data_IF_096164960941
#
_entry.id   IF_096164960941
#
_cell.length_a   1.000
_cell.length_b   1.000
_cell.length_c   1.000
_cell.angle_alpha   90.00
_cell.angle_beta   90.00
_cell.angle_gamma   90.00
#
_symmetry.space_group_name_H-M   'P 1'
#
loop_
_entity.id
_entity.type
_entity.pdbx_description
1 polymer ?
#
# COMPACT_ATOMS: atom_id res chain seq x y z
N UNK A 1 -6.77 18.76 -29.16
CA UNK A 1 -5.21 18.77 -28.46
C UNK A 1 -4.20 18.21 -29.38
N UNK A 2 -2.98 18.80 -28.64
CA UNK A 2 -2.12 18.77 -29.69
C UNK A 2 -1.29 17.13 -29.67
N UNK A 3 -1.80 16.78 -30.68
CA UNK A 3 -1.19 15.52 -31.08
C UNK A 3 0.37 15.27 -30.80
N UNK A 4 1.45 16.00 -30.56
CA UNK A 4 2.67 15.58 -30.13
C UNK A 4 2.70 15.38 -28.60
N UNK A 5 1.80 15.82 -27.56
CA UNK A 5 2.16 16.05 -26.59
C UNK A 5 1.63 14.64 -25.61
N UNK A 6 1.56 13.56 -26.31
CA UNK A 6 1.03 12.10 -25.77
C UNK A 6 2.32 11.42 -24.39
N UNK A 7 1.88 11.12 -23.44
CA UNK A 7 2.53 10.67 -22.86
C UNK A 7 3.76 9.33 -22.97
N UNK A 8 4.73 9.22 -23.21
CA UNK A 8 5.09 8.01 -22.93
C UNK A 8 4.92 6.53 -22.32
N UNK A 9 4.04 5.86 -21.94
CA UNK A 9 3.79 4.93 -21.09
C UNK A 9 4.90 4.21 -20.96
N UNK A 10 5.68 3.89 -21.55
CA UNK A 10 6.63 2.73 -21.34
C UNK A 10 7.65 3.62 -20.65
N UNK A 11 8.01 4.64 -20.41
CA UNK A 11 8.87 5.97 -19.69
C UNK A 11 8.31 6.39 -18.46
N UNK A 12 9.23 6.36 -17.58
CA UNK A 12 8.87 7.16 -16.05
C UNK A 12 8.54 8.27 -16.37
N UNK A 13 7.33 8.81 -15.94
CA UNK A 13 6.93 10.68 -15.82
C UNK A 13 8.14 11.04 -15.66
N UNK A 14 8.92 10.88 -14.26
CA UNK A 14 10.65 11.78 -13.80
C UNK A 14 11.07 12.10 -15.06
N UNK A 15 11.13 10.88 -16.26
CA UNK A 15 12.23 11.21 -17.66
C UNK A 15 11.61 12.25 -18.45
N UNK A 16 10.31 12.37 -18.29
CA UNK A 16 8.92 13.34 -19.29
C UNK A 16 8.88 14.39 -18.46
N UNK A 17 9.07 14.84 -16.79
CA UNK A 17 8.95 16.53 -16.06
C UNK A 17 9.03 17.31 -16.87
N UNK A 18 10.02 17.54 -17.73
CA UNK A 18 10.03 18.70 -18.44
C UNK A 18 8.68 19.33 -19.85
N UNK A 19 8.21 18.14 -20.30
CA UNK A 19 7.63 18.14 -21.09
C UNK A 19 6.22 18.20 -20.72
N UNK A 20 5.85 18.03 -18.82
CA UNK A 20 4.90 17.84 -18.20
C UNK A 20 4.47 19.36 -17.65
N UNK A 21 5.52 20.10 -17.37
CA UNK A 21 5.90 20.92 -16.75
C UNK A 21 5.96 22.45 -17.91
N UNK A 22 6.53 22.02 -18.96
CA UNK A 22 6.41 23.19 -19.84
C UNK A 22 5.08 23.43 -20.46
N UNK A 23 4.71 21.98 -20.85
CA UNK A 23 4.00 21.96 -22.19
C UNK A 23 2.19 21.12 -21.89
N UNK A 24 2.47 20.86 -21.14
CA UNK A 24 0.97 19.84 -20.36
C UNK A 24 0.26 20.93 -19.80
N UNK A 25 1.11 20.97 -18.02
CA UNK A 25 -0.11 21.65 -17.04
C UNK A 25 -0.07 23.07 -17.95
N UNK A 26 0.75 24.06 -18.48
CA UNK A 26 -0.27 25.22 -19.14
C UNK A 26 -1.08 25.17 -20.02
N UNK A 27 -1.20 23.70 -21.20
CA UNK A 27 -2.05 23.37 -21.38
C UNK A 27 -3.95 23.12 -20.90
N UNK A 28 -3.44 22.39 -19.87
CA UNK A 28 -4.30 22.15 -19.11
C UNK A 28 -4.77 23.59 -18.15
N UNK A 29 -4.39 24.32 -17.67
CA UNK A 29 -4.31 25.47 -17.27
C UNK A 29 -5.33 26.39 -17.87
N UNK A 30 -4.99 26.59 -19.12
CA UNK A 30 -6.38 27.05 -20.42
C UNK A 30 -7.32 26.63 -20.22
N UNK A 31 -7.15 24.96 -20.24
CA UNK A 31 -8.88 24.61 -20.71
C UNK A 31 -9.46 24.73 -19.49
N UNK A 32 -8.54 24.58 -18.16
CA UNK A 32 -9.61 24.87 -17.00
C UNK A 32 -10.33 25.67 -16.13
N UNK A 33 -11.25 26.46 -15.75
CA UNK A 33 -11.24 27.57 -15.30
C UNK A 33 -10.90 27.66 -13.62
N UNK A 34 -9.90 28.21 -13.97
CA UNK A 34 -9.04 28.65 -12.71
C UNK A 34 -10.01 29.47 -11.24
N UNK A 35 -10.98 30.07 -12.09
CA UNK A 35 -11.79 31.17 -11.09
C UNK A 35 -12.68 29.89 -10.37
N UNK A 36 -13.24 28.82 -11.17
CA UNK A 36 -14.01 27.82 -10.38
C UNK A 36 -13.59 26.55 -9.47
N UNK A 37 -12.13 26.54 -9.58
CA UNK A 37 -11.33 25.68 -8.99
C UNK A 37 -9.70 26.09 -9.15
N UNK A 38 -9.73 26.45 -7.80
CA UNK A 38 -8.43 26.75 -7.01
C UNK A 38 -7.50 26.15 -6.77
N UNK A 39 -6.91 25.10 -8.26
CA UNK A 39 -6.26 24.19 -8.56
C UNK A 39 -4.68 24.58 -8.90
N UNK A 40 -3.47 24.25 -8.00
CA UNK A 40 -2.36 24.51 -8.50
C UNK A 40 -1.35 23.44 -9.24
N UNK A 41 -0.28 24.15 -9.60
CA UNK A 41 0.08 23.47 -10.80
C UNK A 41 1.28 21.94 -10.31
N UNK A 42 1.31 21.77 -8.46
CA UNK A 42 1.19 20.55 -7.94
C UNK A 42 0.51 19.61 -7.64
N UNK A 43 -0.69 19.77 -7.72
CA UNK A 43 -2.21 19.01 -7.73
C UNK A 43 -2.40 18.86 -8.74
N UNK A 44 -2.03 19.32 -9.98
CA UNK A 44 -2.08 18.98 -11.50
C UNK A 44 -1.05 17.85 -11.80
N UNK A 45 0.09 18.15 -11.24
CA UNK A 45 1.45 17.11 -11.28
C UNK A 45 1.21 15.92 -11.03
N UNK A 46 0.34 16.12 -9.43
CA UNK A 46 0.08 14.46 -8.98
C UNK A 46 -1.11 14.08 -9.73
N UNK A 47 -1.60 14.41 -10.05
CA UNK A 47 -3.08 14.10 -11.01
C UNK A 47 -2.27 13.33 -12.23
N UNK A 48 -1.60 13.97 -12.98
CA UNK A 48 -1.20 13.44 -13.85
C UNK A 48 -0.02 11.93 -13.47
N UNK A 49 0.82 12.58 -12.61
CA UNK A 49 1.90 11.34 -11.67
C UNK A 49 0.79 9.84 -11.89
N UNK A 50 -0.72 10.01 -11.10
CA UNK A 50 -0.85 8.99 -10.58
C UNK A 50 -1.60 8.33 -11.98
N UNK A 51 -2.20 9.26 -12.45
CA UNK A 51 -2.27 8.61 -14.10
C UNK A 51 -1.93 8.15 -14.93
N UNK A 52 -1.20 8.34 -14.68
CA UNK A 52 0.40 7.69 -15.46
C UNK A 52 1.11 6.86 -15.14
N UNK A 53 0.74 6.27 -13.94
CA UNK A 53 1.50 5.31 -13.03
C UNK A 53 0.29 4.10 -13.21
N UNK A 54 -1.04 4.42 -13.17
CA UNK A 54 -2.08 3.37 -13.09
C UNK A 54 -2.00 2.99 -14.74
N UNK A 55 -1.83 3.78 -15.55
CA UNK A 55 -2.06 3.42 -16.93
C UNK A 55 -0.40 2.67 -17.27
N UNK A 56 0.70 2.87 -16.33
CA UNK A 56 1.55 1.29 -16.43
C UNK A 56 1.56 0.61 -16.26
N UNK A 57 0.58 0.68 -15.09
CA UNK A 57 0.48 -0.73 -14.61
C UNK A 57 -0.09 -1.47 -14.71
N UNK A 58 -1.46 -0.89 -15.53
CA UNK A 58 -2.17 -1.56 -16.58
C UNK A 58 -1.85 -2.14 -17.51
N UNK A 59 -0.63 -1.36 -18.25
CA UNK A 59 -0.57 -2.25 -19.63
C UNK A 59 0.58 -3.29 -19.16
N UNK A 60 1.46 -3.08 -17.98
CA UNK A 60 2.47 -3.96 -17.48
C UNK A 60 1.60 -5.19 -17.30
N UNK A 61 0.43 -5.04 -16.60
CA UNK A 61 -0.58 -6.40 -16.08
C UNK A 61 -0.97 -6.96 -17.21
N UNK A 62 -1.49 -6.44 -18.53
CA UNK A 62 -1.84 -6.77 -19.59
C UNK A 62 -0.30 -7.87 -20.11
N UNK A 63 0.49 -7.55 -20.43
CA UNK A 63 1.91 -7.88 -20.66
C UNK A 63 2.17 -9.49 -20.07
N UNK A 64 1.92 -9.00 -18.58
CA UNK A 64 2.36 -10.39 -17.89
C UNK A 64 1.51 -11.63 -17.90
N UNK A 65 2.03 -12.82 -17.98
CA UNK A 65 1.54 -14.24 -17.87
C UNK A 65 0.65 -14.25 -17.17
N UNK A 66 -0.44 -15.17 -17.88
CA UNK A 66 -1.72 -15.49 -17.13
C UNK A 66 -1.32 -15.67 -15.36
N UNK A 67 -0.46 -16.58 -15.37
CA UNK A 67 -0.66 -17.66 -14.05
C UNK A 67 0.00 -16.50 -12.86
N UNK A 68 0.88 -15.57 -13.81
CA UNK A 68 1.24 -14.71 -12.64
C UNK A 68 0.44 -13.30 -12.31
N UNK A 69 -0.28 -12.92 -13.32
CA UNK A 69 -1.51 -12.40 -12.62
C UNK A 69 -2.47 -13.04 -11.89
N UNK A 70 -2.63 -14.15 -12.08
CA UNK A 70 -3.57 -14.62 -10.85
C UNK A 70 -2.75 -14.81 -9.53
N UNK A 71 -1.51 -15.61 -9.20
CA UNK A 71 -0.26 -15.24 -8.35
C UNK A 71 -0.65 -13.68 -7.73
N UNK A 72 -0.27 -12.99 -8.46
CA UNK A 72 -0.26 -10.97 -7.76
C UNK A 72 -1.56 -11.44 -7.06
N UNK A 73 -2.98 -11.43 -8.16
CA UNK A 73 -4.31 -11.49 -7.60
C UNK A 73 -4.60 -12.20 -6.16
N UNK A 74 -4.22 -13.08 -5.84
CA UNK A 74 -4.35 -13.58 -4.59
C UNK A 74 -3.18 -13.50 -3.55
N UNK A 75 -2.12 -12.77 -4.24
CA UNK A 75 -1.37 -12.04 -2.61
C UNK A 75 -1.83 -11.04 -2.76
N UNK A 76 -2.60 -9.78 -3.31
CA UNK A 76 -3.20 -8.57 -3.11
C UNK A 76 -4.07 -9.01 -2.30
N UNK A 77 -4.85 -9.97 -2.90
CA UNK A 77 -6.50 -10.24 -1.75
C UNK A 77 -5.70 -10.86 -0.40
N UNK A 78 -4.87 -11.40 0.14
CA UNK A 78 -4.63 -12.02 1.19
C UNK A 78 -3.94 -10.90 1.88
N UNK A 79 -3.49 -10.32 1.37
CA UNK A 79 -2.54 -8.68 2.08
C UNK A 79 -3.76 -7.77 1.97
N UNK A 80 -4.43 -7.54 1.87
CA UNK A 80 -5.36 -6.95 1.92
C UNK A 80 -6.60 -7.44 3.33
N UNK A 81 -7.02 -8.50 3.03
CA UNK A 81 -7.72 -9.18 3.79
C UNK A 81 -7.01 -9.02 5.21
N UNK A 82 -5.84 -8.90 5.34
CA UNK A 82 -4.30 -9.07 6.58
C UNK A 82 -4.65 -7.49 7.28
N UNK A 83 -4.52 -6.17 6.12
CA UNK A 83 -4.57 -4.98 6.22
C UNK A 83 -6.02 -4.85 7.13
N UNK A 84 -7.26 -5.39 6.16
CA UNK A 84 -8.63 -5.20 7.22
C UNK A 84 -8.52 -5.60 8.79
N UNK A 85 -8.00 -6.67 8.62
CA UNK A 85 -7.98 -7.37 10.13
C UNK A 85 -7.53 -6.38 10.95
N UNK A 86 -6.53 -5.83 10.88
CA UNK A 86 -5.47 -5.07 11.86
C UNK A 86 -5.90 -3.63 11.61
N UNK A 87 -6.91 -2.83 10.69
CA UNK A 87 -7.60 -1.85 11.12
C UNK A 87 -8.77 -1.82 12.00
N UNK A 88 -9.32 -2.93 11.95
CA UNK A 88 -10.69 -3.37 13.02
C UNK A 88 -10.03 -3.28 14.27
N UNK A 89 -9.15 -4.42 14.48
CA UNK A 89 -8.19 -4.20 15.75
C UNK A 89 -7.80 -2.85 16.11
N UNK A 90 -7.20 -2.22 15.48
CA UNK A 90 -6.84 -0.78 15.70
C UNK A 90 -7.95 0.07 16.04
N UNK A 91 -9.36 0.12 14.99
CA UNK A 91 -10.73 0.64 15.56
C UNK A 91 -11.10 0.12 16.72
N UNK A 92 -10.70 -1.07 17.05
CA UNK A 92 -11.35 -1.43 18.58
C UNK A 92 -10.83 -1.11 19.58
N UNK A 93 -9.74 -0.82 19.40
CA UNK A 93 -8.64 -0.87 20.85
C UNK A 93 -8.51 1.01 21.05
N UNK A 94 -8.57 1.52 19.89
CA UNK A 94 -9.36 3.28 19.89
C UNK A 94 -10.27 3.62 20.32
N UNK A 95 -11.44 2.64 19.84
CA UNK A 95 -12.96 2.81 20.74
C UNK A 95 -12.84 2.50 22.12
N UNK A 96 -12.28 1.24 22.82
CA UNK A 96 -12.03 0.92 24.03
C UNK A 96 -11.60 1.57 25.12
N UNK A 97 -10.17 2.50 24.45
CA UNK A 97 -9.46 3.76 25.06
C UNK A 97 -10.71 4.49 25.40
N UNK A 98 -11.37 5.01 24.43
CA UNK A 98 -12.00 6.39 24.40
C UNK A 98 -13.09 5.82 25.65
N UNK A 99 -13.97 4.99 25.73
CA UNK A 99 -14.50 4.19 26.69
C UNK A 99 -14.06 4.42 27.91
N UNK A 100 -12.74 4.11 28.32
CA UNK A 100 -12.21 4.15 29.47
C UNK A 100 -12.30 2.62 30.10
N UNK A 101 -12.20 1.62 28.92
CA UNK A 101 -12.29 0.50 29.96
C UNK A 101 -11.20 0.00 31.16
N UNK A 102 -11.76 -0.61 31.85
CA UNK A 102 -11.35 -0.78 33.11
C UNK A 102 -9.81 -1.86 32.44
N UNK A 103 -10.06 -2.87 32.01
CA UNK A 103 -8.98 -3.29 31.29
C UNK A 103 -8.17 -3.35 30.07
N UNK A 104 -8.57 -2.12 29.62
CA UNK A 104 -7.68 -1.93 28.77
C UNK A 104 -6.81 -0.53 29.10
N UNK A 105 -7.29 0.36 30.26
CA UNK A 105 -6.96 1.38 30.62
C UNK A 105 -5.39 0.89 32.16
N UNK A 106 -5.65 -0.58 32.49
CA UNK A 106 -4.41 -1.78 32.76
C UNK A 106 -3.23 -1.44 32.33
N UNK A 107 -3.52 -1.65 31.03
CA UNK A 107 -2.38 -1.90 30.10
C UNK A 107 -1.16 -1.27 29.51
N UNK A 108 0.01 -0.82 29.53
CA UNK A 108 0.62 0.14 28.48
C UNK A 108 0.70 0.52 27.71
N UNK A 109 0.47 1.56 27.05
CA UNK A 109 0.14 2.07 25.44
C UNK A 109 1.42 0.90 24.91
N UNK A 110 3.09 1.10 25.50
CA UNK A 110 3.59 -0.11 24.44
C UNK A 110 3.05 -1.54 24.43
N UNK A 111 2.56 -1.98 25.17
CA UNK A 111 1.73 -3.15 24.80
C UNK A 111 0.83 -3.10 24.09
N UNK A 112 0.32 -2.36 23.63
CA UNK A 112 -0.30 -2.22 22.18
C UNK A 112 0.21 -2.03 20.93
N UNK A 113 1.40 -1.80 20.90
CA UNK A 113 2.07 -1.69 19.38
C UNK A 113 2.47 -2.78 19.08
N UNK A 114 2.81 -3.66 19.58
CA UNK A 114 2.95 -4.66 18.87
C UNK A 114 1.41 -5.42 17.69
N UNK A 115 0.26 -5.09 18.28
CA UNK A 115 -0.94 -5.60 17.75
C UNK A 115 -1.48 -4.04 16.86
N UNK A 116 -1.26 -2.85 17.22
CA UNK A 116 -1.38 -1.80 16.12
C UNK A 116 -0.54 -1.46 15.07
N UNK A 117 0.84 -1.87 15.41
CA UNK A 117 2.27 -1.25 14.33
C UNK A 117 3.33 -2.31 14.21
N UNK A 118 3.18 -3.28 14.84
CA UNK A 118 4.44 -4.68 14.50
C UNK A 118 3.27 -5.77 13.89
N UNK A 119 4.26 -6.67 12.47
CA UNK A 119 3.33 -7.51 12.25
C UNK A 119 3.48 -8.89 13.14
N UNK A 120 4.03 -8.45 14.58
CA UNK A 120 4.51 -9.66 15.27
C UNK A 120 3.52 -10.72 15.52
N UNK A 121 2.15 -10.63 15.40
CA UNK A 121 0.84 -11.33 15.64
C UNK A 121 0.76 -11.94 14.19
N UNK A 122 1.03 -11.49 13.10
CA UNK A 122 0.84 -11.89 11.61
C UNK A 122 1.92 -12.38 10.96
N UNK A 123 1.73 -13.38 10.02
CA UNK A 123 2.10 -13.70 8.52
C UNK A 123 2.89 -12.36 8.17
N UNK A 124 4.09 -12.40 7.91
CA UNK A 124 4.88 -11.36 6.95
C UNK A 124 4.16 -11.38 5.71
N UNK A 125 4.05 -10.24 4.96
CA UNK A 125 3.11 -9.64 3.61
C UNK A 125 3.67 -10.91 2.54
N UNK A 126 3.02 -11.58 2.16
CA UNK A 126 3.64 -11.85 0.93
C UNK A 126 3.80 -10.95 -0.14
N UNK A 127 5.59 -11.75 -0.44
CA UNK A 127 6.70 -10.47 -0.98
C UNK A 127 6.70 -10.86 -2.71
N UNK A 128 6.71 -9.88 -3.13
CA UNK A 128 6.85 -10.22 -4.75
C UNK A 128 7.94 -10.97 -5.16
N UNK A 129 9.15 -10.99 -4.15
CA UNK A 129 10.39 -11.99 -4.59
C UNK A 129 10.70 -13.50 -3.58
N UNK A 130 9.35 -13.74 -2.89
CA UNK A 130 9.71 -14.66 -2.38
C UNK A 130 9.55 -16.17 -3.28
N UNK A 131 10.51 -17.29 -3.16
CA UNK A 131 10.51 -18.05 -4.53
C UNK A 131 9.18 -19.02 -3.50
N UNK A 132 8.59 -19.31 -4.55
CA UNK A 132 7.44 -20.73 -4.29
C UNK A 132 7.87 -21.77 -3.82
N UNK A 133 8.13 -21.87 -2.56
CA UNK A 133 7.91 -23.39 -2.05
C UNK A 133 7.45 -24.10 -2.59
N UNK A 134 7.26 -24.93 -3.06
CA UNK A 134 6.79 -26.20 -3.95
C UNK A 134 6.92 -27.39 -2.56
N UNK A 135 7.71 -26.30 -1.40
CA UNK A 135 7.75 -27.57 -0.66
C UNK A 135 6.07 -26.93 0.44
N UNK A 136 5.26 -27.98 0.58
CA UNK A 136 4.17 -27.41 1.75
C UNK A 136 4.77 -27.21 2.96
N UNK A 137 5.72 -26.33 3.16
CA UNK A 137 6.40 -25.86 4.69
C UNK A 137 5.91 -24.37 4.20
N UNK A 138 4.66 -24.04 4.55
CA UNK A 138 5.20 -22.94 5.65
C UNK A 138 5.60 -22.41 6.13
N UNK A 139 6.76 -21.96 6.27
CA UNK A 139 7.78 -20.99 7.11
C UNK A 139 7.20 -20.18 8.28
N UNK A 140 6.48 -20.83 9.23
CA UNK A 140 5.56 -20.49 10.23
C UNK A 140 7.22 -19.98 11.02
N UNK A 141 7.57 -18.74 10.90
CA UNK A 141 8.88 -18.22 11.96
C UNK A 141 8.31 -17.94 12.99
N UNK A 142 7.86 -18.78 14.13
CA UNK A 142 7.68 -18.48 15.19
C UNK A 142 9.26 -18.04 15.51
N UNK A 143 9.15 -16.92 15.99
CA UNK A 143 9.81 -16.41 17.03
C UNK A 143 9.42 -16.27 18.90
N UNK A 144 10.15 -16.80 19.18
CA UNK A 144 9.61 -17.54 20.37
C UNK A 144 10.02 -16.55 21.34
N UNK A 145 8.55 -15.99 22.01
CA UNK A 145 8.33 -14.73 23.13
C UNK A 145 8.45 -15.77 24.47
N UNK A 146 9.39 -14.46 25.15
CA UNK A 146 9.93 -15.19 26.38
C UNK A 146 9.25 -15.96 27.18
N UNK A 147 7.54 -15.51 27.46
CA UNK A 147 6.29 -16.23 28.46
C UNK A 147 6.70 -17.52 28.26
N UNK A 148 6.97 -18.15 26.64
CA UNK A 148 7.12 -19.27 26.54
C UNK A 148 8.13 -20.55 27.26
N UNK A 149 8.95 -19.14 27.09
CA UNK A 149 10.39 -20.25 27.83
C UNK A 149 10.61 -20.43 28.93
N UNK A 150 9.38 -19.54 30.20
CA UNK A 150 9.40 -20.24 31.11
C UNK A 150 8.33 -21.06 31.57
N UNK A 151 7.46 -21.75 30.23
CA UNK A 151 7.16 -23.33 30.54
C UNK A 151 8.08 -24.42 30.33
N UNK A 152 8.87 -24.59 29.77
CA UNK A 152 9.81 -25.20 29.22
C UNK A 152 10.69 -25.65 30.41
N UNK A 153 11.39 -24.54 31.16
CA UNK A 153 12.40 -25.26 32.28
C UNK A 153 11.33 -25.46 34.15
N UNK A 154 10.73 -26.57 33.67
CA UNK A 154 10.23 -27.04 35.15
C UNK A 154 10.33 -28.91 34.84
#
# INVERSE_FOLDING_TARGET
>A
MPLNSQLNINITLELQKDMITKTIIPALFKILDIKAYLISENVLYEMIHQCHCYQREDLLNKNKAKHERTKEIRRKHVNSHRSKKRSRQENMITHLQLLDNPVILKLKKSEFNPIVIKNVYHSSEESEVDPDGDSNETCIIIQDIEWRRDCINK
#
